data_IF_832007969431
#
_entry.id   IF_832007969431
#
_cell.length_a   1.000
_cell.length_b   1.000
_cell.length_c   1.000
_cell.angle_alpha   90.00
_cell.angle_beta   90.00
_cell.angle_gamma   90.00
#
_symmetry.space_group_name_H-M   'P 1'
#
loop_
_entity.id
_entity.type
_entity.pdbx_description
1 polymer ?
#
# COMPACT_ATOMS: atom_id res chain seq x y z
N UNK A 1 -28.01 17.45 -1.00
CA UNK A 1 -28.44 15.89 -0.22
C UNK A 1 -27.68 14.72 -0.39
N UNK A 2 -27.24 14.21 -1.63
CA UNK A 2 -26.72 13.21 -2.21
C UNK A 2 -24.91 13.68 -2.01
N UNK A 3 -24.62 15.16 -2.35
CA UNK A 3 -23.56 15.00 -1.79
C UNK A 3 -22.73 14.61 -0.81
N UNK A 4 -23.75 14.87 0.32
CA UNK A 4 -23.73 14.60 1.39
C UNK A 4 -22.85 13.40 2.36
N UNK A 5 -23.90 12.34 1.28
CA UNK A 5 -23.82 11.12 1.47
C UNK A 5 -22.23 10.56 0.77
N UNK A 6 -22.00 11.25 -0.09
CA UNK A 6 -20.55 11.15 -0.69
C UNK A 6 -19.55 11.45 0.25
N UNK A 7 -20.09 12.71 1.19
CA UNK A 7 -18.54 12.64 1.62
C UNK A 7 -18.69 12.21 2.96
N UNK A 8 -19.75 11.59 3.15
CA UNK A 8 -19.81 11.12 4.69
C UNK A 8 -18.99 9.63 4.36
N UNK A 9 -19.39 9.12 3.48
CA UNK A 9 -18.24 7.93 3.15
C UNK A 9 -16.90 8.61 3.48
N UNK A 10 -16.46 9.43 2.96
CA UNK A 10 -14.82 10.16 3.08
C UNK A 10 -14.56 9.67 4.38
N UNK A 11 -15.37 10.11 5.09
CA UNK A 11 -15.13 10.86 6.78
C UNK A 11 -14.87 9.53 7.31
N UNK A 12 -15.65 8.20 7.17
CA UNK A 12 -15.77 7.11 7.73
C UNK A 12 -14.53 6.90 7.53
N UNK A 13 -14.07 6.73 6.21
CA UNK A 13 -12.76 6.09 6.00
C UNK A 13 -11.73 6.56 7.01
N UNK A 14 -11.44 7.68 7.38
CA UNK A 14 -10.65 8.50 8.14
C UNK A 14 -10.94 7.91 9.74
N UNK A 15 -12.11 7.47 9.98
CA UNK A 15 -12.37 7.34 11.64
C UNK A 15 -11.78 5.51 11.31
N UNK A 16 -11.99 4.63 10.63
CA UNK A 16 -11.55 3.60 9.95
C UNK A 16 -9.87 3.66 10.95
N UNK A 17 -9.46 4.83 9.97
CA UNK A 17 -7.88 4.74 10.10
C UNK A 17 -7.21 4.83 11.76
N UNK A 18 -7.97 5.79 12.50
CA UNK A 18 -8.27 6.63 13.60
C UNK A 18 -8.60 4.80 14.40
N UNK A 19 -9.37 4.07 14.37
CA UNK A 19 -10.07 3.12 15.44
C UNK A 19 -8.67 1.94 15.26
N UNK A 20 -8.34 1.47 14.04
CA UNK A 20 -7.30 0.41 13.84
C UNK A 20 -6.40 0.49 14.84
N UNK A 21 -5.68 2.01 14.60
CA UNK A 21 -4.83 2.43 15.09
C UNK A 21 -3.46 1.45 15.65
N UNK A 22 -3.36 0.97 15.37
CA UNK A 22 -2.26 0.33 15.99
C UNK A 22 -2.51 -0.52 16.38
N UNK A 23 -3.17 -0.54 17.26
CA UNK A 23 -3.50 -1.67 18.35
C UNK A 23 -2.89 -3.15 17.61
N UNK A 24 -3.98 -3.28 16.55
CA UNK A 24 -4.05 -4.75 16.59
C UNK A 24 -3.20 -5.09 15.08
N UNK A 25 -2.84 -3.98 14.39
CA UNK A 25 -1.76 -4.07 13.69
C UNK A 25 -0.32 -4.45 14.39
N UNK A 26 -0.28 -4.05 15.14
CA UNK A 26 1.18 -4.37 16.16
C UNK A 26 1.31 -5.88 16.45
N UNK A 27 0.05 -6.20 16.87
CA UNK A 27 0.14 -7.92 17.52
C UNK A 27 0.38 -8.21 16.08
N UNK A 28 -0.20 -8.06 14.85
CA UNK A 28 -0.20 -8.71 13.61
C UNK A 28 1.09 -8.72 13.68
N UNK A 29 2.69 -7.59 13.68
CA UNK A 29 3.46 -7.53 13.36
C UNK A 29 4.60 -8.60 14.25
N UNK A 30 3.87 -8.44 15.57
CA UNK A 30 4.87 -9.19 16.29
C UNK A 30 4.82 -10.94 16.15
N UNK A 31 3.60 -11.27 15.31
CA UNK A 31 3.58 -12.79 15.05
C UNK A 31 4.19 -12.90 13.51
N UNK A 32 4.50 -12.31 13.23
CA UNK A 32 5.14 -12.45 11.80
C UNK A 32 6.55 -12.33 11.57
N UNK A 33 7.17 -13.02 12.17
CA UNK A 33 8.70 -13.30 11.88
C UNK A 33 9.06 -14.16 10.64
N UNK A 34 7.74 -15.29 10.16
CA UNK A 34 7.81 -16.07 9.45
C UNK A 34 8.19 -14.92 7.99
N UNK A 35 7.34 -14.27 8.17
CA UNK A 35 7.30 -13.42 6.67
C UNK A 35 8.94 -13.02 6.19
N UNK A 36 9.61 -12.35 7.12
CA UNK A 36 10.68 -12.09 6.76
C UNK A 36 11.60 -12.96 6.24
N UNK A 37 11.26 -14.36 6.36
CA UNK A 37 12.24 -14.98 5.24
C UNK A 37 11.64 -14.99 3.81
N UNK A 38 11.04 -14.30 3.51
CA UNK A 38 10.81 -14.32 2.11
C UNK A 38 11.15 -12.77 1.46
N UNK A 39 11.62 -12.17 2.39
CA UNK A 39 11.37 -10.89 1.85
C UNK A 39 13.21 -10.16 2.66
N UNK A 40 13.53 -8.86 2.14
CA UNK A 40 14.31 -8.48 2.35
C UNK A 40 14.48 -7.38 4.07
N UNK A 41 13.52 -8.73 4.87
CA UNK A 41 13.42 -7.81 6.09
C UNK A 41 12.62 -6.65 6.03
N UNK A 42 12.51 -5.50 6.72
CA UNK A 42 11.45 -4.42 6.63
C UNK A 42 11.00 -3.93 5.05
N UNK A 43 12.01 -3.65 4.73
CA UNK A 43 11.52 -3.42 3.17
C UNK A 43 11.23 -4.33 1.93
N UNK A 44 11.50 -5.84 2.58
CA UNK A 44 10.36 -6.85 1.50
C UNK A 44 9.27 -6.66 1.99
N UNK A 45 9.22 -6.88 3.39
CA UNK A 45 7.76 -6.82 3.89
C UNK A 45 6.69 -5.38 3.13
N UNK A 46 7.58 -4.27 2.89
CA UNK A 46 6.69 -3.56 2.33
C UNK A 46 6.66 -3.68 0.89
N UNK A 47 7.24 -4.26 0.22
CA UNK A 47 7.25 -4.90 -1.27
C UNK A 47 6.39 -5.65 -1.45
N UNK A 48 5.91 -7.19 -0.57
CA UNK A 48 5.15 -7.67 -0.25
C UNK A 48 3.67 -7.20 -0.39
N UNK A 49 3.44 -6.35 0.46
CA UNK A 49 2.43 -5.37 0.49
C UNK A 49 1.93 -5.01 -0.47
N UNK A 50 2.31 -4.33 -1.01
CA UNK A 50 2.55 -3.63 -2.54
C UNK A 50 1.93 -4.32 -3.16
N UNK A 51 2.54 -5.50 -4.08
CA UNK A 51 2.20 -6.74 -4.40
C UNK A 51 0.80 -7.49 -4.30
N UNK A 52 0.89 -7.56 -2.72
CA UNK A 52 -0.35 -8.31 -2.60
C UNK A 52 -1.28 -7.12 -3.22
N UNK A 53 -1.56 -5.77 -3.04
CA UNK A 53 -2.66 -5.06 -3.43
C UNK A 53 -2.77 -4.57 -5.10
N UNK A 54 -1.57 -4.79 -5.59
CA UNK A 54 -1.45 -4.43 -6.54
C UNK A 54 -1.98 -5.78 -7.63
N UNK A 55 -1.31 -6.53 -7.54
CA UNK A 55 -2.01 -8.19 -8.02
C UNK A 55 -3.28 -8.00 -7.87
N UNK A 56 -4.13 -8.10 -6.64
CA UNK A 56 -5.64 -8.09 -6.66
C UNK A 56 -6.60 -7.08 -7.33
N UNK A 57 -5.67 -6.30 -8.60
CA UNK A 57 -6.22 -4.93 -9.23
C UNK A 57 -5.92 -5.25 -10.74
N UNK A 58 -5.25 -6.39 -11.31
CA UNK A 58 -4.34 -6.39 -12.25
C UNK A 58 -4.60 -8.12 -13.00
N UNK A 59 -5.21 -8.25 -13.93
CA UNK A 59 -5.67 -8.89 -14.78
C UNK A 59 -4.38 -10.06 -14.63
N UNK A 60 -3.29 -9.88 -15.04
CA UNK A 60 -1.90 -10.68 -15.43
C UNK A 60 -0.73 -10.23 -14.20
N UNK A 61 -0.66 -10.42 -12.55
CA UNK A 61 -0.15 -10.29 -12.19
C UNK A 61 1.24 -10.55 -11.95
N UNK A 62 1.97 -11.02 -13.35
CA UNK A 62 3.13 -11.89 -13.69
C UNK A 62 3.74 -11.05 -14.30
N UNK A 63 2.88 -10.24 -14.92
CA UNK A 63 3.46 -8.47 -15.51
C UNK A 63 3.42 -7.79 -14.78
N UNK A 64 3.43 -7.64 -13.53
CA UNK A 64 3.90 -6.27 -12.65
C UNK A 64 5.58 -6.58 -12.69
N UNK A 65 6.32 -5.46 -12.39
CA UNK A 65 7.42 -5.14 -11.90
C UNK A 65 7.30 -4.13 -10.77
N UNK A 66 7.87 -4.72 -9.72
CA UNK A 66 8.09 -3.86 -8.09
C UNK A 66 9.66 -3.62 -8.28
N UNK A 67 9.99 -2.41 -7.68
CA UNK A 67 11.39 -2.18 -7.51
C UNK A 67 11.33 -1.06 -6.52
N UNK A 68 11.80 -1.63 -5.13
CA UNK A 68 12.05 -0.86 -4.23
C UNK A 68 13.56 -0.13 -4.21
N UNK A 69 13.47 0.78 -3.64
CA UNK A 69 15.04 1.37 -3.92
C UNK A 69 15.04 1.87 -2.00
N UNK A 70 15.92 2.08 -1.35
CA UNK A 70 16.00 2.26 0.20
C UNK A 70 17.67 3.24 -0.08
N UNK A 71 16.84 4.59 0.46
CA UNK A 71 17.93 5.65 0.91
C UNK A 71 17.68 5.85 2.40
N UNK A 72 18.83 5.12 3.30
CA UNK A 72 18.33 5.47 4.87
C UNK A 72 17.02 4.48 5.07
N UNK A 73 16.52 5.88 5.65
CA UNK A 73 14.73 5.60 6.23
C UNK A 73 13.79 5.76 5.29
N UNK A 74 14.45 6.42 4.11
CA UNK A 74 13.23 6.15 2.66
C UNK A 74 13.30 4.91 2.12
N UNK A 75 11.80 4.36 2.11
CA UNK A 75 12.30 4.03 0.70
C UNK A 75 10.77 3.84 -0.62
N UNK A 76 11.41 3.76 -1.41
CA UNK A 76 10.81 4.38 -2.62
C UNK A 76 10.38 3.00 -3.54
N UNK A 77 9.03 2.92 -3.69
CA UNK A 77 8.84 1.55 -4.53
C UNK A 77 7.83 2.57 -5.55
N UNK A 78 8.71 1.49 -6.64
CA UNK A 78 8.50 1.63 -8.04
C UNK A 78 7.35 0.70 -8.58
N UNK A 79 6.16 0.69 -8.92
CA UNK A 79 5.66 -0.35 -9.43
C UNK A 79 5.28 -0.21 -11.34
N UNK A 80 5.83 -1.00 -11.45
CA UNK A 80 5.23 -1.03 -13.97
C UNK A 80 4.41 -1.85 -13.65
N UNK A 81 3.04 -1.54 -14.04
CA UNK A 81 2.06 -1.99 -14.66
C UNK A 81 1.65 -1.71 -16.08
N UNK A 82 1.08 -3.16 -17.23
CA UNK A 82 0.70 -2.48 -18.30
C UNK A 82 -0.09 -1.39 -18.48
N UNK A 83 -0.24 -0.51 -19.38
CA UNK A 83 -0.69 0.50 -20.12
C UNK A 83 -2.33 0.01 -19.34
N UNK A 84 -2.09 -0.78 -19.70
CA UNK A 84 -4.21 -1.00 -19.71
C UNK A 84 -4.68 -1.14 -17.98
N UNK A 85 -3.72 -1.64 -17.61
CA UNK A 85 -4.40 -1.68 -16.14
C UNK A 85 -4.13 -0.73 -15.50
N UNK A 86 -3.46 0.36 -15.91
CA UNK A 86 -3.39 1.74 -14.79
C UNK A 86 -4.37 2.21 -14.36
N UNK A 87 -5.45 2.15 -15.28
CA UNK A 87 -6.50 2.53 -14.77
C UNK A 87 -6.98 1.84 -13.59
N UNK A 88 -6.71 0.79 -13.22
CA UNK A 88 -7.41 -0.32 -12.35
C UNK A 88 -6.31 0.02 -11.08
N UNK A 89 -5.47 -0.10 -10.97
CA UNK A 89 -4.78 0.75 -10.02
C UNK A 89 -4.90 1.97 -9.29
N UNK A 90 -4.89 2.92 -10.83
CA UNK A 90 -5.18 4.16 -10.24
C UNK A 90 -6.26 4.39 -9.65
N UNK A 91 -7.22 3.72 -10.15
CA UNK A 91 -8.47 4.02 -10.17
C UNK A 91 -9.32 5.18 -10.01
N UNK A 92 -10.66 5.82 -10.22
CA UNK A 92 -10.97 6.96 -10.04
C UNK A 92 -10.73 8.24 -9.50
N UNK A 93 -10.08 9.00 -10.42
CA UNK A 93 -9.58 10.07 -9.36
C UNK A 93 -8.64 9.72 -8.13
N UNK A 94 -7.88 8.57 -8.86
CA UNK A 94 -6.88 8.27 -8.12
C UNK A 94 -7.27 7.76 -6.56
N UNK A 95 -8.57 7.29 -5.97
CA UNK A 95 -8.68 7.16 -4.83
C UNK A 95 -8.00 6.10 -4.32
N UNK A 96 -7.60 5.10 -5.62
CA UNK A 96 -7.17 3.37 -5.01
C UNK A 96 -5.59 3.65 -4.65
N UNK A 97 -5.42 4.12 -5.73
CA UNK A 97 -3.66 4.65 -5.43
C UNK A 97 -3.03 5.54 -4.10
N UNK A 98 -4.13 6.06 -4.19
CA UNK A 98 -4.36 7.07 -3.06
C UNK A 98 -3.89 6.43 -1.59
N UNK A 99 -5.36 5.30 -1.71
CA UNK A 99 -5.20 4.21 -0.86
C UNK A 99 -4.46 3.58 -0.06
N UNK A 100 -3.41 2.78 -1.84
CA UNK A 100 -2.30 1.94 -1.38
C UNK A 100 -1.56 2.76 -0.78
N UNK A 101 -0.97 4.53 -1.12
CA UNK A 101 -0.26 4.70 -0.45
C UNK A 101 -0.08 5.10 1.10
N UNK A 102 -1.42 5.13 1.34
CA UNK A 102 -1.52 5.49 2.98
C UNK A 102 -1.44 4.13 3.37
N UNK A 103 -1.85 3.29 3.09
CA UNK A 103 -1.82 1.83 4.05
C UNK A 103 0.09 1.88 3.75
N UNK A 104 0.79 1.98 2.14
CA UNK A 104 1.78 1.74 2.56
C UNK A 104 2.82 2.66 3.81
N UNK A 105 1.97 3.92 3.56
CA UNK A 105 2.88 4.75 4.39
C UNK A 105 2.15 4.15 6.19
N UNK A 106 1.46 3.94 6.26
CA UNK A 106 1.21 3.10 7.79
C UNK A 106 2.20 2.14 8.32
N UNK A 107 2.31 1.40 7.13
CA UNK A 107 3.16 0.27 7.45
C UNK A 107 4.41 0.09 7.31
N UNK A 108 5.04 1.27 6.47
CA UNK A 108 6.49 2.07 7.12
C UNK A 108 6.65 2.57 7.99
N UNK A 109 5.69 3.09 8.50
CA UNK A 109 5.79 4.01 9.98
C UNK A 109 6.17 3.11 11.08
N UNK A 110 5.00 1.83 10.76
CA UNK A 110 5.51 1.12 12.21
C UNK A 110 7.14 0.41 12.20
N UNK A 111 7.44 0.37 11.08
CA UNK A 111 8.87 -0.54 10.63
C UNK A 111 10.23 0.66 11.43
N UNK A 112 9.70 2.17 11.14
CA UNK A 112 10.58 3.11 11.39
C UNK A 112 11.00 3.55 10.08
N UNK A 113 10.38 3.60 8.86
CA UNK A 113 10.49 3.44 7.64
C UNK A 113 9.52 4.43 6.77
N UNK A 114 9.94 5.11 5.74
CA UNK A 114 9.20 6.42 5.27
C UNK A 114 9.35 5.35 4.01
N UNK A 115 8.03 5.62 3.23
CA UNK A 115 7.61 5.14 2.21
C UNK A 115 6.94 5.84 1.16
N UNK A 116 7.08 5.56 0.15
CA UNK A 116 6.37 6.03 -1.38
C UNK A 116 6.30 5.22 -2.09
N UNK A 117 4.96 5.74 -3.00
CA UNK A 117 4.59 4.77 -4.33
C UNK A 117 4.77 5.27 -5.22
N UNK A 118 5.01 5.15 -6.55
CA UNK A 118 5.11 5.50 -7.77
C UNK A 118 4.46 4.52 -8.55
N UNK A 119 3.52 4.61 -9.22
CA UNK A 119 3.05 3.45 -10.32
C UNK A 119 3.30 4.30 -11.72
N UNK A 120 3.73 3.73 -12.65
CA UNK A 120 4.02 3.76 -13.93
C UNK A 120 3.46 2.78 -14.84
N UNK A 121 3.67 3.02 -16.05
CA UNK A 121 3.90 2.42 -17.16
C UNK A 121 4.73 1.82 -18.07
#
# INVERSE_FOLDING_TARGET
LLNSTDTDDTEDIDDFDEAYDGDDIDDIDDEQPASAEHADGPVGELVELVRFMVSALVDDPETLTIRPEQFGQNVHIKVIVPEDDMGKVIGRQGRIARSMRTLLTIAASRKGLRASLDIDS
#
